data_IF_015100057602
#
_entry.id   IF_015100057602
#
_cell.length_a   1.000
_cell.length_b   1.000
_cell.length_c   1.000
_cell.angle_alpha   90.00
_cell.angle_beta   90.00
_cell.angle_gamma   90.00
#
_symmetry.space_group_name_H-M   'P 1'
#
loop_
_entity.id
_entity.type
_entity.pdbx_description
1 polymer ?
#
# COMPACT_ATOMS: atom_id res chain seq x y z
N UNK A 1 28.31 -17.47 -10.64
CA UNK A 1 27.16 -17.99 -10.00
C UNK A 1 27.98 -18.18 -8.63
N UNK A 2 28.89 -18.81 -8.28
CA UNK A 2 29.46 -19.08 -7.16
C UNK A 2 29.37 -17.87 -6.01
N UNK A 3 30.35 -16.92 -6.33
CA UNK A 3 30.58 -15.93 -5.56
C UNK A 3 29.24 -14.65 -5.47
N UNK A 4 28.24 -15.42 -6.03
CA UNK A 4 26.84 -14.36 -5.95
C UNK A 4 25.92 -14.84 -4.74
N UNK A 5 26.45 -16.06 -4.77
CA UNK A 5 25.82 -17.17 -4.02
C UNK A 5 26.30 -17.30 -2.34
N UNK A 6 28.01 -16.80 -2.65
CA UNK A 6 28.66 -16.31 -0.86
C UNK A 6 28.95 -14.83 -0.69
N UNK A 7 28.26 -13.89 -1.49
CA UNK A 7 27.68 -12.26 -0.95
C UNK A 7 26.07 -12.61 -0.54
N UNK A 8 25.78 -12.86 -1.11
CA UNK A 8 24.12 -13.31 -0.51
C UNK A 8 24.42 -13.87 0.80
N UNK A 9 25.23 -15.21 1.32
CA UNK A 9 24.93 -15.84 2.35
C UNK A 9 25.74 -15.11 3.52
N UNK A 10 27.01 -13.98 3.01
CA UNK A 10 27.60 -13.19 3.43
C UNK A 10 26.53 -11.84 4.31
N UNK A 11 25.58 -11.41 3.68
CA UNK A 11 24.79 -10.24 3.69
C UNK A 11 23.63 -10.80 4.86
N UNK A 12 22.90 -12.10 4.45
CA UNK A 12 22.34 -12.89 5.62
C UNK A 12 22.83 -13.06 6.71
N UNK A 13 24.32 -13.28 6.97
CA UNK A 13 24.96 -13.41 8.48
C UNK A 13 25.63 -12.32 9.00
N UNK A 14 25.28 -11.02 8.07
CA UNK A 14 25.87 -9.16 8.54
C UNK A 14 24.53 -9.00 9.14
N UNK A 15 23.00 -9.76 8.67
CA UNK A 15 21.98 -9.17 9.01
C UNK A 15 21.49 -9.64 10.75
N UNK A 16 21.86 -10.91 11.02
CA UNK A 16 21.80 -11.37 11.85
C UNK A 16 22.23 -11.52 13.13
N UNK A 17 23.39 -10.40 13.13
CA UNK A 17 24.01 -9.80 14.64
C UNK A 17 23.47 -8.52 15.04
N UNK A 18 22.82 -7.62 14.04
CA UNK A 18 21.94 -6.48 13.97
C UNK A 18 20.63 -6.69 15.31
N UNK A 19 20.35 -7.93 15.38
CA UNK A 19 18.60 -8.70 15.83
C UNK A 19 18.91 -8.69 17.33
N UNK A 20 19.98 -8.28 18.12
CA UNK A 20 20.15 -8.45 19.34
C UNK A 20 20.07 -7.14 20.26
N UNK A 21 19.76 -6.08 19.61
CA UNK A 21 19.87 -4.42 20.43
C UNK A 21 18.43 -4.40 21.01
N UNK A 22 17.90 -5.58 21.83
CA UNK A 22 16.63 -5.33 22.97
C UNK A 22 16.64 -4.28 23.39
N UNK A 23 16.75 -2.96 22.51
CA UNK A 23 16.33 -1.66 23.22
C UNK A 23 14.60 -1.82 23.89
N UNK A 24 14.15 -1.73 24.59
CA UNK A 24 12.78 -2.12 25.30
C UNK A 24 12.17 -0.48 25.01
N UNK A 25 12.38 -0.17 23.30
CA UNK A 25 11.86 1.42 22.90
C UNK A 25 10.08 1.30 23.66
N UNK A 26 9.65 2.24 24.60
CA UNK A 26 7.96 2.59 24.60
C UNK A 26 7.95 2.94 23.17
N UNK A 27 6.95 1.71 22.52
CA UNK A 27 6.33 2.00 21.38
C UNK A 27 5.14 2.70 21.86
N UNK A 28 5.07 4.18 22.20
CA UNK A 28 3.94 4.90 22.47
C UNK A 28 2.63 4.62 21.29
N UNK A 29 1.94 3.45 21.33
CA UNK A 29 0.84 3.03 21.09
C UNK A 29 0.03 4.26 20.56
N UNK A 30 0.02 4.90 19.34
CA UNK A 30 -0.59 6.26 18.66
C UNK A 30 -1.17 5.21 18.15
N UNK A 31 -2.68 5.26 18.46
CA UNK A 31 -3.78 5.20 17.52
C UNK A 31 -3.84 5.93 16.60
N UNK A 32 -4.20 5.44 15.20
CA UNK A 32 -4.30 6.27 14.52
C UNK A 32 -5.69 6.91 14.10
N UNK A 33 -6.12 8.26 14.42
CA UNK A 33 -7.17 8.68 14.48
C UNK A 33 -7.83 8.92 13.27
N UNK A 34 -9.05 8.87 13.24
CA UNK A 34 -9.87 9.11 11.89
C UNK A 34 -9.70 10.52 11.62
N UNK A 35 -9.35 10.96 10.43
CA UNK A 35 -9.62 12.84 10.09
C UNK A 35 -9.98 12.84 8.90
N UNK A 36 -11.09 13.00 8.72
CA UNK A 36 -11.94 13.36 7.16
C UNK A 36 -11.03 14.12 6.08
N UNK A 37 -10.05 15.31 6.27
CA UNK A 37 -9.30 15.92 5.95
C UNK A 37 -7.96 14.55 5.27
N UNK A 38 -7.95 13.85 5.75
CA UNK A 38 -7.04 12.69 5.12
C UNK A 38 -7.44 11.84 4.35
N UNK A 39 -8.99 11.63 3.75
CA UNK A 39 -10.32 11.31 3.03
C UNK A 39 -10.20 12.42 1.54
N UNK A 40 -9.23 13.09 1.09
CA UNK A 40 -9.52 14.56 0.22
C UNK A 40 -8.79 13.84 -0.68
N UNK A 41 -7.65 13.23 -0.79
CA UNK A 41 -6.76 12.80 -1.82
C UNK A 41 -7.26 11.15 -2.39
N UNK A 42 -7.62 10.47 -1.46
CA UNK A 42 -8.65 8.94 -2.23
C UNK A 42 -9.94 9.29 -2.79
N UNK A 43 -10.44 10.67 -2.25
CA UNK A 43 -11.95 10.92 -2.36
C UNK A 43 -12.09 11.38 -4.08
N UNK A 44 -11.07 12.24 -4.13
CA UNK A 44 -10.57 12.75 -5.26
C UNK A 44 -10.49 12.27 -6.16
N UNK A 45 -9.42 11.40 -6.04
CA UNK A 45 -8.44 10.08 -7.07
C UNK A 45 -9.54 8.88 -7.71
N UNK A 46 -10.34 8.69 -6.70
CA UNK A 46 -12.30 7.78 -6.96
C UNK A 46 -12.91 8.86 -7.83
N UNK A 47 -13.46 9.66 -7.62
CA UNK A 47 -14.28 10.94 -8.28
C UNK A 47 -13.47 10.97 -9.38
N UNK A 48 -12.24 11.48 -9.76
CA UNK A 48 -12.02 11.80 -10.72
C UNK A 48 -11.50 10.68 -12.16
N UNK A 49 -11.05 9.09 -11.37
CA UNK A 49 -11.59 8.16 -11.90
C UNK A 49 -13.36 7.92 -12.66
N UNK A 50 -13.83 8.08 -11.98
CA UNK A 50 -15.46 8.02 -12.15
C UNK A 50 -15.60 8.89 -13.75
N UNK A 51 -15.39 10.72 -13.17
CA UNK A 51 -15.56 11.90 -14.04
C UNK A 51 -14.80 11.32 -15.12
N UNK A 52 -13.41 10.68 -15.62
CA UNK A 52 -13.15 10.42 -16.88
C UNK A 52 -13.48 9.18 -17.42
N UNK A 53 -14.08 8.43 -17.01
CA UNK A 53 -14.56 6.91 -17.38
C UNK A 53 -15.96 7.44 -18.55
N UNK A 54 -15.67 8.51 -18.94
CA UNK A 54 -17.26 8.67 -19.77
C UNK A 54 -17.36 8.08 -21.07
N UNK A 55 -18.77 7.50 -21.31
CA UNK A 55 -18.62 6.43 -22.23
C UNK A 55 -18.76 7.28 -24.13
N UNK A 56 -18.12 8.08 -24.16
CA UNK A 56 -17.99 8.82 -25.72
C UNK A 56 -16.97 8.45 -26.52
N UNK A 57 -16.91 8.50 -27.31
CA UNK A 57 -15.78 8.26 -28.40
C UNK A 57 -14.59 9.33 -28.00
N UNK A 58 -15.06 10.31 -27.64
CA UNK A 58 -14.11 11.78 -27.38
C UNK A 58 -14.28 12.08 -26.06
N UNK A 59 -14.27 10.97 -25.25
CA UNK A 59 -14.04 10.52 -23.87
C UNK A 59 -12.18 10.92 -23.70
N UNK A 60 -11.84 11.43 -22.79
CA UNK A 60 -10.80 12.22 -22.23
C UNK A 60 -9.80 10.18 -22.43
N UNK A 61 -10.34 9.17 -21.87
CA UNK A 61 -10.11 7.75 -21.66
C UNK A 61 -9.53 7.37 -22.88
N UNK A 62 -10.45 7.84 -23.82
CA UNK A 62 -10.69 7.04 -25.33
C UNK A 62 -9.16 7.79 -26.36
N UNK A 63 -8.80 9.03 -25.77
CA UNK A 63 -8.25 10.13 -26.76
C UNK A 63 -6.48 9.62 -25.90
N UNK A 64 -6.80 9.11 -24.70
CA UNK A 64 -5.35 9.04 -24.41
C UNK A 64 -5.08 7.97 -24.90
N UNK A 65 -5.96 6.57 -25.08
CA UNK A 65 -5.58 5.08 -25.81
C UNK A 65 -4.96 5.39 -27.13
N UNK A 66 -6.06 5.91 -27.76
CA UNK A 66 -6.00 6.43 -29.24
C UNK A 66 -4.09 6.69 -29.41
N UNK A 67 -4.12 8.12 -28.71
CA UNK A 67 -2.70 8.62 -28.79
C UNK A 67 -1.57 7.09 -27.96
N UNK A 68 -1.73 6.91 -27.20
CA UNK A 68 -0.92 6.04 -26.88
C UNK A 68 -0.89 4.51 -28.42
N UNK A 69 -1.93 4.51 -28.29
CA UNK A 69 -2.04 3.36 -29.64
C UNK A 69 -1.30 3.81 -31.02
N UNK A 70 -1.44 5.36 -31.53
CA UNK A 70 -0.41 5.77 -32.26
C UNK A 70 0.88 5.89 -32.17
N UNK A 71 1.54 6.35 -31.10
CA UNK A 71 2.86 6.27 -30.65
C UNK A 71 3.38 5.13 -30.08
N UNK A 72 3.08 4.48 -29.39
CA UNK A 72 3.49 2.84 -28.68
C UNK A 72 2.93 1.57 -29.20
N UNK A 73 2.49 1.71 -30.44
CA UNK A 73 1.92 0.33 -30.91
C UNK A 73 3.17 -0.75 -30.63
N UNK A 74 2.27 -2.01 -30.40
CA UNK A 74 3.30 -3.25 -29.92
C UNK A 74 4.34 -2.91 -28.80
N UNK A 75 4.16 -1.96 -28.06
CA UNK A 75 5.24 -1.84 -26.90
C UNK A 75 4.59 -2.81 -25.86
N UNK A 76 5.60 -3.54 -25.11
CA UNK A 76 4.86 -4.33 -24.38
C UNK A 76 5.93 -4.57 -22.95
N UNK A 77 5.89 -4.34 -22.21
CA UNK A 77 6.73 -4.36 -20.90
C UNK A 77 6.55 -4.84 -19.64
N UNK A 78 6.66 -5.64 -18.61
CA UNK A 78 6.82 -6.52 -17.54
C UNK A 78 6.94 -5.91 -16.29
N UNK A 79 7.56 -4.97 -16.46
CA UNK A 79 8.25 -4.39 -15.15
C UNK A 79 7.04 -4.23 -14.42
N UNK A 80 6.11 -3.46 -14.45
CA UNK A 80 4.84 -3.16 -13.44
C UNK A 80 4.20 -4.64 -13.00
N UNK A 81 4.29 -6.02 -13.01
CA UNK A 81 4.01 -6.52 -12.77
C UNK A 81 4.43 -7.07 -11.73
N UNK A 82 6.04 -7.10 -11.51
CA UNK A 82 6.57 -7.38 -10.32
C UNK A 82 6.97 -5.80 -8.86
N UNK A 83 7.10 -4.60 -9.87
CA UNK A 83 7.32 -3.48 -9.24
C UNK A 83 6.20 -3.06 -8.50
N UNK A 84 5.07 -3.62 -8.22
CA UNK A 84 3.74 -3.78 -7.84
C UNK A 84 3.91 -4.38 -6.21
N UNK A 85 4.83 -5.03 -6.10
CA UNK A 85 5.50 -5.61 -4.66
C UNK A 85 6.22 -5.15 -4.02
N UNK A 86 6.92 -3.88 -4.73
CA UNK A 86 8.40 -3.23 -3.92
C UNK A 86 7.54 -2.39 -2.56
N UNK A 87 6.69 -1.79 -2.54
CA UNK A 87 6.28 -1.54 -1.57
C UNK A 87 6.11 -2.34 0.10
N UNK A 88 5.73 -3.65 -0.48
CA UNK A 88 5.31 -4.87 0.40
C UNK A 88 6.88 -5.17 1.24
N UNK A 89 7.80 -5.22 -0.20
CA UNK A 89 9.21 -5.53 0.43
C UNK A 89 10.09 -4.92 1.16
N UNK A 90 9.68 -3.46 0.76
CA UNK A 90 10.66 -2.43 1.71
C UNK A 90 9.95 -2.06 2.84
N UNK A 91 8.51 -2.43 3.32
CA UNK A 91 7.94 -1.97 4.40
C UNK A 91 8.63 -3.16 5.47
N UNK A 92 9.32 -4.17 5.25
CA UNK A 92 9.83 -5.06 5.76
C UNK A 92 11.82 -4.89 5.95
N UNK A 93 11.94 -4.73 4.38
CA UNK A 93 13.30 -4.58 4.26
C UNK A 93 14.11 -3.38 4.84
N UNK A 94 13.60 -1.83 4.99
CA UNK A 94 13.86 -1.07 5.76
C UNK A 94 13.90 -1.44 7.22
N UNK A 95 13.13 -1.95 7.69
CA UNK A 95 13.00 -2.60 9.48
C UNK A 95 14.25 -3.25 9.31
N UNK A 96 14.74 -4.26 8.37
CA UNK A 96 15.42 -4.95 8.24
C UNK A 96 17.30 -3.92 8.59
N UNK A 97 17.03 -2.86 7.57
CA UNK A 97 18.66 -2.17 7.52
C UNK A 97 17.95 -1.14 8.67
N UNK A 98 17.62 -0.87 9.38
CA UNK A 98 17.87 -0.10 10.65
C UNK A 98 16.66 0.92 10.41
N UNK A 99 15.83 0.69 9.82
CA UNK A 99 15.03 2.39 9.60
C UNK A 99 13.54 2.05 11.18
N UNK A 100 13.43 3.25 11.68
CA UNK A 100 12.42 2.60 12.40
C UNK A 100 10.69 2.61 11.83
N UNK A 101 10.46 1.69 11.97
CA UNK A 101 8.76 1.69 11.78
C UNK A 101 7.93 2.28 12.80
N UNK A 102 6.97 2.73 12.40
CA UNK A 102 5.45 3.30 13.35
C UNK A 102 4.91 2.38 14.29
N UNK A 103 4.64 1.25 13.56
CA UNK A 103 3.96 0.35 14.47
C UNK A 103 5.36 -1.12 14.25
N UNK A 104 4.98 -1.69 15.32
CA UNK A 104 5.12 -3.36 15.57
C UNK A 104 5.62 -4.25 14.70
N UNK A 105 5.72 -5.37 14.69
CA UNK A 105 5.80 -6.23 13.32
C UNK A 105 4.59 -6.89 13.45
N UNK A 106 3.75 -7.62 14.40
CA UNK A 106 2.88 -7.85 14.67
C UNK A 106 1.10 -7.33 14.25
N UNK A 107 1.26 -5.80 15.01
CA UNK A 107 0.62 -4.75 14.19
C UNK A 107 0.13 -4.56 12.92
N UNK A 108 1.42 -3.96 12.35
CA UNK A 108 1.99 -3.84 11.30
C UNK A 108 1.30 -5.22 9.61
N UNK A 109 2.05 -6.68 9.95
CA UNK A 109 1.96 -7.62 9.62
C UNK A 109 -0.17 -7.77 9.72
N UNK A 110 -0.74 -7.15 10.38
CA UNK A 110 -2.53 -7.85 10.89
C UNK A 110 -2.69 -6.70 10.20
N UNK A 111 -2.44 -5.47 9.86
CA UNK A 111 -3.02 -3.87 9.22
C UNK A 111 -2.94 -4.58 7.70
N UNK A 112 -1.28 -4.92 7.39
CA UNK A 112 -1.44 -5.07 5.78
C UNK A 112 -2.06 -6.44 5.47
N UNK A 113 -2.40 -7.42 5.88
CA UNK A 113 -3.35 -8.76 5.56
C UNK A 113 -4.30 -8.11 5.48
N UNK A 114 -5.22 -7.13 6.46
CA UNK A 114 -6.52 -6.46 6.37
C UNK A 114 -6.60 -5.41 5.41
N UNK A 115 -5.37 -4.71 5.11
CA UNK A 115 -5.47 -3.46 4.31
C UNK A 115 -5.63 -3.89 2.81
N UNK A 116 -5.06 -5.43 2.83
CA UNK A 116 -4.76 -5.88 0.82
C UNK A 116 -6.59 -7.07 1.02
N UNK A 117 -6.90 -7.68 2.39
CA UNK A 117 -8.28 -8.29 1.48
C UNK A 117 -9.32 -7.44 1.34
N UNK A 118 -9.21 -6.16 2.31
CA UNK A 118 -10.14 -4.71 1.25
C UNK A 118 -9.64 -4.37 0.17
N UNK A 119 -8.43 -4.25 -0.31
CA UNK A 119 -8.86 -3.26 -0.99
C UNK A 119 -8.41 -4.82 -2.13
N UNK A 120 -8.14 -5.75 -2.09
CA UNK A 120 -8.33 -6.73 -3.13
C UNK A 120 -9.90 -7.56 -3.69
N UNK A 121 -10.64 -7.64 -2.57
CA UNK A 121 -12.33 -8.04 -2.16
C UNK A 121 -12.48 -7.07 -3.03
N UNK A 122 -12.48 -5.50 -2.99
CA UNK A 122 -13.28 -4.30 -4.05
C UNK A 122 -12.87 -4.83 -4.65
N UNK A 123 -11.48 -4.66 -5.59
CA UNK A 123 -11.14 -4.89 -6.92
C UNK A 123 -11.47 -6.02 -7.40
N UNK A 124 -11.57 -7.08 -7.25
CA UNK A 124 -12.18 -8.26 -7.74
C UNK A 124 -13.92 -7.95 -7.64
N UNK A 125 -14.49 -7.90 -6.55
CA UNK A 125 -16.21 -7.25 -6.69
C UNK A 125 -16.51 -6.54 -7.93
N UNK A 126 -15.42 -5.05 -7.88
CA UNK A 126 -15.91 -4.33 -9.07
C UNK A 126 -15.59 -4.58 -10.33
N UNK A 127 -14.28 -5.83 -10.57
CA UNK A 127 -14.20 -6.33 -11.91
C UNK A 127 -15.36 -7.34 -12.71
N UNK A 128 -15.69 -7.97 -11.28
CA UNK A 128 -16.66 -9.22 -11.53
C UNK A 128 -18.65 -8.15 -11.94
N UNK A 129 -18.36 -7.07 -11.13
CA UNK A 129 -19.69 -6.32 -11.75
C UNK A 129 -19.87 -5.54 -12.68
N UNK A 130 -18.80 -4.74 -13.51
CA UNK A 130 -18.72 -3.93 -14.45
C UNK A 130 -18.41 -4.89 -15.66
N UNK A 131 -17.55 -5.42 -15.78
CA UNK A 131 -16.96 -6.27 -16.73
C UNK A 131 -16.76 -5.75 -17.88
N UNK A 132 -15.85 -4.38 -17.60
CA UNK A 132 -15.57 -3.28 -18.53
C UNK A 132 -14.00 -4.29 -19.40
N UNK A 133 -13.42 -3.47 -20.99
CA UNK A 133 -13.91 -4.08 -22.11
C UNK A 133 -11.66 -2.90 -21.54
N UNK A 134 -11.21 -3.71 -21.76
CA UNK A 134 -9.43 -2.80 -21.29
C UNK A 134 -9.43 -2.46 -23.13
N UNK A 135 -8.62 -1.33 -23.07
CA UNK A 135 -7.48 -0.89 -24.21
C UNK A 135 -7.83 -1.85 -25.07
N UNK A 136 -6.48 -2.94 -24.92
CA UNK A 136 -6.46 -4.06 -25.45
C UNK A 136 -7.70 -5.39 -26.18
N UNK A 137 -8.35 -5.21 -26.15
CA UNK A 137 -9.99 -6.02 -26.00
C UNK A 137 -9.77 -6.70 -25.11
N UNK A 138 -8.82 -7.35 -23.99
CA UNK A 138 -9.44 -8.28 -23.15
C UNK A 138 -10.39 -7.94 -22.16
N UNK A 139 -11.04 -8.90 -21.42
CA UNK A 139 -12.50 -8.68 -20.54
C UNK A 139 -11.22 -7.75 -18.67
N UNK A 140 -12.62 -6.79 -18.36
CA UNK A 140 -12.20 -6.91 -16.57
C UNK A 140 -10.62 -5.88 -16.70
N UNK A 141 -11.35 -4.42 -17.16
CA UNK A 141 -10.62 -3.30 -17.17
C UNK A 141 -10.52 -2.96 -15.68
N UNK A 142 -11.48 -2.33 -15.32
CA UNK A 142 -12.02 -1.21 -14.06
C UNK A 142 -12.27 -2.04 -13.08
N UNK A 143 -11.61 -1.84 -11.80
CA UNK A 143 -10.97 -0.98 -11.86
C UNK A 143 -8.90 -1.83 -12.05
N UNK A 144 -7.95 -0.56 -12.09
CA UNK A 144 -6.50 -1.24 -12.37
C UNK A 144 -6.60 -2.33 -10.98
N UNK A 145 -6.13 -3.28 -11.04
CA UNK A 145 -5.68 -4.22 -9.53
C UNK A 145 -4.33 -3.81 -9.63
N UNK A 146 -3.45 -3.95 -10.20
CA UNK A 146 -1.95 -3.82 -10.15
C UNK A 146 -1.99 -2.35 -9.23
N UNK A 147 -2.48 -1.30 -10.00
CA UNK A 147 -2.33 0.15 -9.58
C UNK A 147 -2.94 0.35 -7.93
N UNK A 148 -4.26 -0.44 -7.26
CA UNK A 148 -4.81 -0.38 -6.09
C UNK A 148 -4.11 -0.96 -5.19
N UNK A 149 -3.09 -2.36 -5.95
CA UNK A 149 -2.26 -3.08 -5.36
C UNK A 149 -1.39 -2.14 -4.76
N UNK A 150 0.01 -2.09 -5.67
CA UNK A 150 1.05 -0.78 -5.46
C UNK A 150 0.81 0.19 -4.42
N UNK A 151 -0.29 0.63 -4.92
CA UNK A 151 -0.81 2.83 -3.93
C UNK A 151 -1.89 1.71 -2.52
N UNK A 152 -1.59 0.84 -2.29
CA UNK A 152 -2.23 0.11 -0.91
C UNK A 152 -0.57 -0.30 -0.12
N UNK A 153 0.56 -0.46 -0.79
CA UNK A 153 1.66 -0.90 -0.24
C UNK A 153 2.51 0.58 -0.03
N UNK A 154 2.37 1.90 -1.13
CA UNK A 154 2.74 2.74 -0.79
C UNK A 154 2.10 3.77 0.17
N UNK A 155 0.98 4.01 0.64
CA UNK A 155 0.19 3.92 1.71
C UNK A 155 0.71 3.68 2.88
N UNK A 156 0.83 2.38 2.75
CA UNK A 156 1.14 1.41 4.28
C UNK A 156 2.69 2.23 4.49
N UNK A 157 3.57 2.18 3.70
CA UNK A 157 5.63 2.48 3.58
C UNK A 157 5.22 4.32 3.74
N UNK A 158 4.37 4.76 3.41
CA UNK A 158 4.15 6.29 3.51
C UNK A 158 4.16 6.38 4.93
N UNK A 159 3.04 5.61 5.82
CA UNK A 159 2.68 5.74 7.42
C UNK A 159 3.53 4.98 7.96
N UNK A 160 4.27 3.85 7.47
CA UNK A 160 5.01 3.40 8.66
C UNK A 160 6.25 4.14 8.78
N UNK A 161 6.88 5.23 7.74
CA UNK A 161 8.04 5.28 7.76
C UNK A 161 8.37 6.65 7.27
N UNK A 162 7.29 7.90 6.38
CA UNK A 162 7.19 8.87 6.36
C UNK A 162 7.19 10.04 7.48
N UNK A 163 6.82 9.58 8.67
CA UNK A 163 7.38 10.88 9.56
C UNK A 163 8.79 11.05 9.64
N UNK A 164 9.86 9.92 10.27
CA UNK A 164 10.92 10.39 10.72
C UNK A 164 11.63 10.01 9.38
N UNK A 165 11.91 9.64 7.99
CA UNK A 165 12.06 9.44 6.81
C UNK A 165 11.39 10.53 6.05
N UNK A 166 11.49 11.48 5.99
CA UNK A 166 10.38 12.55 4.72
C UNK A 166 10.38 11.86 2.99
N UNK A 167 11.49 11.66 3.12
CA UNK A 167 11.74 10.90 1.31
C UNK A 167 11.08 9.90 0.65
N UNK A 168 10.82 8.74 1.98
CA UNK A 168 9.62 7.40 1.56
C UNK A 168 8.24 7.79 1.17
N UNK A 169 7.64 8.80 1.41
CA UNK A 169 6.63 8.62 0.75
C UNK A 169 6.51 8.96 -0.77
N UNK A 170 7.61 9.93 -0.91
CA UNK A 170 7.52 10.30 -2.40
C UNK A 170 8.37 9.52 -3.06
N UNK A 171 9.40 8.74 -2.86
CA UNK A 171 9.40 7.53 -3.48
C UNK A 171 8.23 6.30 -3.60
N UNK A 172 7.75 6.28 -2.82
CA UNK A 172 6.87 5.21 -2.15
C UNK A 172 5.41 5.48 -3.43
N UNK A 173 5.15 6.85 -3.68
CA UNK A 173 4.09 7.17 -4.63
C UNK A 173 4.32 6.94 -5.75
N UNK A 174 6.34 7.73 -6.08
CA UNK A 174 6.53 7.68 -7.73
C UNK A 174 6.83 6.17 -7.81
N UNK A 175 6.43 5.01 -7.16
CA UNK A 175 6.81 3.47 -8.01
C UNK A 175 5.69 3.86 -7.93
N UNK A 176 4.58 3.78 -6.98
CA UNK A 176 3.34 3.65 -7.29
C UNK A 176 2.75 4.42 -8.41
N UNK A 177 2.89 5.36 -8.80
CA UNK A 177 2.52 6.11 -10.39
C UNK A 177 3.21 5.53 -11.71
N UNK A 178 4.57 5.38 -11.14
CA UNK A 178 5.17 4.24 -12.25
C UNK A 178 4.11 3.52 -12.97
N UNK A 179 4.07 2.43 -11.99
CA UNK A 179 3.37 1.38 -11.80
C UNK A 179 1.91 1.41 -12.85
N UNK A 180 1.27 2.68 -12.28
CA UNK A 180 -0.39 2.90 -12.98
C UNK A 180 0.16 3.25 -13.98
N UNK A 181 1.10 4.15 -14.38
CA UNK A 181 1.26 4.67 -15.65
C UNK A 181 1.93 3.73 -16.90
N UNK A 182 2.74 2.75 -16.25
CA UNK A 182 3.02 1.44 -17.08
C UNK A 182 2.47 1.03 -17.13
N UNK A 183 0.34 0.50 -16.66
CA UNK A 183 -0.75 -0.06 -17.14
C UNK A 183 -0.98 0.41 -18.15
N UNK A 184 -0.74 1.69 -18.85
CA UNK A 184 -1.55 2.57 -19.20
C UNK A 184 -0.65 2.07 -20.66
N UNK A 185 0.68 2.68 -20.39
CA UNK A 185 1.60 2.12 -21.33
C UNK A 185 1.79 0.75 -22.48
N UNK A 186 1.44 -0.01 -21.46
CA UNK A 186 0.93 -1.39 -21.53
C UNK A 186 0.03 -1.54 -22.03
N UNK A 187 -1.10 -0.61 -22.29
CA UNK A 187 -2.61 -1.02 -23.37
C UNK A 187 -3.49 -1.94 -22.28
N UNK A 188 -3.28 -2.16 -21.14
CA UNK A 188 -3.53 -2.69 -20.23
C UNK A 188 -5.16 -2.21 -19.26
N UNK A 189 -4.78 -0.51 -19.14
CA UNK A 189 -5.71 -0.06 -18.19
C UNK A 189 -6.33 1.23 -18.91
N UNK A 190 -7.12 1.79 -19.07
CA UNK A 190 -7.48 3.41 -18.93
C UNK A 190 -7.12 4.16 -18.38
N UNK A 191 -7.01 5.18 -17.77
CA UNK A 191 -6.61 6.55 -17.27
C UNK A 191 -7.66 6.25 -15.87
N UNK A 192 -8.70 6.58 -16.24
CA UNK A 192 -9.97 6.09 -15.70
C UNK A 192 -9.96 4.78 -14.27
N UNK A 193 -9.51 3.50 -14.66
CA UNK A 193 -9.24 2.51 -13.72
C UNK A 193 -7.65 2.73 -13.20
N UNK A 194 -6.92 3.42 -13.40
CA UNK A 194 -5.61 3.97 -12.99
C UNK A 194 -5.61 5.06 -11.73
N UNK A 195 -6.76 5.88 -12.07
CA UNK A 195 -7.50 6.77 -10.91
C UNK A 195 -8.15 6.65 -9.81
N UNK A 196 -8.80 5.79 -10.43
CA UNK A 196 -9.72 4.62 -9.23
C UNK A 196 -8.86 3.69 -8.78
N UNK A 197 -8.31 2.52 -9.57
CA UNK A 197 -7.63 2.00 -8.89
C UNK A 197 -6.57 2.84 -7.30
N UNK A 198 -6.35 3.90 -7.98
CA UNK A 198 -5.14 3.90 -7.01
C UNK A 198 -5.87 4.93 -5.87
N UNK A 199 -7.13 5.50 -6.14
CA UNK A 199 -8.00 5.97 -4.73
C UNK A 199 -7.71 4.84 -4.04
N UNK A 200 -9.24 3.46 -4.18
CA UNK A 200 -9.39 2.48 -3.50
C UNK A 200 -7.87 1.83 -3.17
N UNK A 201 -6.69 1.91 -3.57
CA UNK A 201 -5.65 1.57 -2.49
C UNK A 201 -5.47 2.53 -1.17
N UNK A 202 -5.65 3.57 -1.81
CA UNK A 202 -5.15 3.62 -0.63
C UNK A 202 -5.97 4.17 0.29
N UNK A 203 -7.52 4.48 0.21
CA UNK A 203 -8.40 4.24 1.05
C UNK A 203 -8.72 3.30 2.12
N UNK A 204 -8.48 1.83 1.07
CA UNK A 204 -8.44 0.39 1.51
C UNK A 204 -7.26 0.13 2.68
N UNK A 205 -6.31 0.56 2.35
CA UNK A 205 -4.92 0.82 3.51
C UNK A 205 -5.13 2.08 4.59
N UNK A 206 -5.61 3.13 4.41
CA UNK A 206 -5.90 4.02 5.37
C UNK A 206 -7.32 3.25 6.40
N UNK A 207 -8.27 2.53 5.89
CA UNK A 207 -9.45 2.08 6.79
C UNK A 207 -9.15 0.69 7.46
N UNK A 208 -7.69 0.38 6.63
CA UNK A 208 -7.31 -0.87 7.48
C UNK A 208 -6.53 -0.19 8.75
N UNK A 209 -5.58 0.93 8.73
CA UNK A 209 -5.14 1.69 10.02
C UNK A 209 -6.15 2.08 11.10
N UNK A 210 -7.55 2.72 10.45
CA UNK A 210 -8.35 3.56 11.10
C UNK A 210 -9.38 2.36 12.00
N UNK A 211 -8.97 1.40 11.66
CA UNK A 211 -9.94 -0.11 12.04
C UNK A 211 -9.17 -0.84 13.00
N UNK A 212 -8.33 -0.63 12.70
CA UNK A 212 -7.10 -1.72 13.69
C UNK A 212 -7.37 -1.27 14.94
N UNK A 213 -7.20 -2.45 15.68
CA UNK A 213 -7.30 -2.47 17.40
C UNK A 213 -5.89 -3.00 17.72
N UNK A 214 -5.00 -1.85 18.33
CA UNK A 214 -3.98 -2.66 18.63
C UNK A 214 -4.00 -3.49 20.00
N UNK A 215 -4.04 -4.61 19.60
CA UNK A 215 -4.07 -5.62 20.91
C UNK A 215 -2.72 -6.19 21.49
N UNK A 216 -1.94 -6.05 20.73
CA UNK A 216 -0.18 -6.73 20.94
C UNK A 216 0.80 -5.65 21.04
N UNK A 217 1.23 -5.39 22.73
CA UNK A 217 2.50 -4.55 22.85
C UNK A 217 1.70 -3.00 23.75
N UNK A 218 0.46 -3.71 23.71
CA UNK A 218 0.00 -2.23 24.78
C UNK A 218 0.34 -2.16 26.06
N UNK A 219 0.99 -1.26 26.78
CA UNK A 219 1.47 -1.45 28.14
C UNK A 219 -0.11 -1.56 29.08
N UNK A 220 0.71 -2.95 29.94
CA UNK A 220 -0.53 -3.54 30.94
C UNK A 220 -0.85 -2.25 31.36
N UNK A 221 -2.32 -1.69 31.31
CA UNK A 221 -3.07 0.01 32.07
C UNK A 221 -2.59 -0.47 33.18
N UNK A 222 -1.87 -0.06 34.14
CA UNK A 222 -2.13 0.14 35.61
C UNK A 222 -3.41 0.02 36.16
N UNK A 223 -4.27 0.51 35.45
CA UNK A 223 -5.49 0.72 35.38
C UNK A 223 -6.38 -0.56 35.46
N UNK A 224 -5.78 -1.82 36.23
CA UNK A 224 -6.86 -2.97 36.19
C UNK A 224 -7.53 -2.10 37.53
N UNK A 225 -9.10 -1.96 37.03
CA UNK A 225 -9.54 -1.75 38.03
C UNK A 225 -9.79 -3.04 39.72
N UNK A 226 -9.35 -3.78 39.24
CA UNK A 226 -9.64 -5.02 40.07
C UNK A 226 -8.00 -5.09 40.99
N UNK A 227 -7.02 -4.24 40.73
CA UNK A 227 -5.49 -4.73 41.31
C UNK A 227 -5.34 -3.78 42.37
N UNK A 228 -6.16 -2.83 42.62
CA UNK A 228 -6.20 -1.50 43.69
C UNK A 228 -7.57 -2.08 44.83
N UNK A 229 -8.02 -3.65 44.59
CA UNK A 229 -8.83 -4.04 45.84
C UNK A 229 -8.12 -5.22 46.48
N UNK A 230 -6.70 -5.21 46.25
CA UNK A 230 -5.39 -6.09 47.15
C UNK A 230 -4.40 -5.50 47.67
N UNK A 231 -4.28 -4.57 47.82
CA UNK A 231 -3.55 -3.36 48.14
C UNK A 231 -4.32 -2.89 49.58
N UNK A 232 -4.54 -3.39 51.09
CA UNK A 232 -5.08 -3.51 52.10
C UNK A 232 -3.54 -2.92 52.76
N UNK A 233 -3.99 -1.17 53.19
CA UNK A 233 -2.86 -0.63 53.95
C UNK A 233 -2.45 -1.80 55.13
N UNK A 234 -1.17 -2.14 55.25
CA UNK A 234 -0.64 -2.89 56.23
C UNK A 234 -0.01 -1.62 57.50
N UNK A 235 -1.05 -1.75 58.45
CA UNK A 235 -1.43 -0.92 59.72
C UNK A 235 0.02 -1.06 60.39
#
# INVERSE_FOLDING_TARGET
>A
MKNFIAFLWSFFFMSLNFAQQKDSLKIENQQFDFQYKKLYVPAGLLISGIIVDGSGKESLKNEIAEERNEHLFGFENHLDDYAQFFPFVAIYGFEIAGMKPRTDYKNRTAILVKGQLVNLGLVYILKKSLKETRPDGTAYSFPSGHTANVFAGATMLAIEYGEHHKWVPYVAYGVATTVGAMRMVNNKHYISDVLFGAGLGVLSMKAAYWTHQYKWNQPKSDLDPFNNLYTLPEN
#
